data_IF_172026066409
#
_entry.id   IF_172026066409
#
_cell.length_a   1.000
_cell.length_b   1.000
_cell.length_c   1.000
_cell.angle_alpha   90.00
_cell.angle_beta   90.00
_cell.angle_gamma   90.00
#
_symmetry.space_group_name_H-M   'P 1'
#
loop_
_entity.id
_entity.type
_entity.pdbx_description
1 polymer ?
#
# COMPACT_ATOMS: atom_id res chain seq x y z
N UNK A 1 -4.01 -27.35 35.60
CA UNK A 1 -3.10 -26.98 34.96
C UNK A 1 -3.87 -27.24 33.07
N UNK A 2 -5.16 -27.00 32.89
CA UNK A 2 -5.86 -27.09 32.03
C UNK A 2 -6.49 -25.86 31.24
N UNK A 3 -7.01 -24.98 32.38
CA UNK A 3 -7.59 -24.02 32.29
C UNK A 3 -6.61 -22.38 31.81
N UNK A 4 -5.28 -22.76 32.09
CA UNK A 4 -4.04 -21.97 31.49
C UNK A 4 -3.88 -22.25 29.62
N UNK A 5 -4.63 -23.22 28.86
CA UNK A 5 -4.37 -23.39 27.57
C UNK A 5 -5.31 -23.20 27.17
N UNK A 6 -6.31 -23.17 27.44
CA UNK A 6 -7.77 -23.28 26.61
C UNK A 6 -7.85 -21.41 26.00
N UNK A 7 -8.00 -20.46 27.04
CA UNK A 7 -7.87 -19.09 26.46
C UNK A 7 -6.56 -18.96 25.46
N UNK A 8 -5.73 -19.63 25.29
CA UNK A 8 -4.61 -19.25 23.99
C UNK A 8 -5.20 -20.30 22.93
N UNK A 9 -5.96 -21.36 23.30
CA UNK A 9 -6.33 -21.91 22.13
C UNK A 9 -7.91 -21.47 21.61
N UNK A 10 -8.14 -20.64 22.31
CA UNK A 10 -9.59 -19.61 21.51
C UNK A 10 -8.91 -18.66 20.98
N UNK A 11 -7.94 -17.96 21.26
CA UNK A 11 -7.41 -16.78 20.71
C UNK A 11 -6.57 -17.48 19.50
N UNK A 12 -5.86 -18.18 19.34
CA UNK A 12 -5.55 -19.38 17.91
C UNK A 12 -6.43 -19.25 16.84
N UNK A 13 -8.06 -20.02 17.83
CA UNK A 13 -8.90 -20.59 16.64
C UNK A 13 -9.58 -19.32 15.99
N UNK A 14 -9.62 -18.43 17.23
CA UNK A 14 -10.33 -16.97 16.22
C UNK A 14 -9.29 -16.41 15.50
N UNK A 15 -7.99 -15.89 15.74
CA UNK A 15 -7.16 -15.77 14.68
C UNK A 15 -7.12 -16.56 13.29
N UNK A 16 -7.30 -17.94 13.35
CA UNK A 16 -7.26 -18.22 12.38
C UNK A 16 -8.70 -18.67 11.37
N UNK A 17 -9.75 -18.09 12.30
CA UNK A 17 -10.70 -17.94 11.54
C UNK A 17 -10.93 -16.37 10.74
N UNK A 18 -10.47 -15.33 11.59
CA UNK A 18 -10.29 -14.27 10.76
C UNK A 18 -9.78 -14.30 9.40
N UNK A 19 -8.44 -15.08 9.44
CA UNK A 19 -7.79 -15.07 8.45
C UNK A 19 -8.24 -15.76 7.03
N UNK A 20 -9.28 -17.21 7.84
CA UNK A 20 -10.02 -18.13 6.57
C UNK A 20 -11.00 -16.85 6.33
N UNK A 21 -11.73 -15.69 7.26
CA UNK A 21 -12.69 -15.52 6.19
C UNK A 21 -12.36 -14.37 5.39
N UNK A 22 -10.84 -13.66 5.49
CA UNK A 22 -10.70 -12.43 5.01
C UNK A 22 -10.17 -13.43 3.85
N UNK A 23 -9.46 -14.49 3.70
CA UNK A 23 -9.11 -15.28 2.51
C UNK A 23 -10.24 -16.07 1.49
N UNK A 24 -11.22 -16.14 1.93
CA UNK A 24 -12.29 -16.54 1.32
C UNK A 24 -12.91 -15.70 0.97
N UNK A 25 -13.27 -14.10 1.33
CA UNK A 25 -13.95 -12.82 0.64
C UNK A 25 -12.47 -12.98 -0.33
N UNK A 26 -11.42 -12.46 -0.08
CA UNK A 26 -10.10 -12.55 -1.02
C UNK A 26 -10.67 -13.48 -2.41
N UNK A 27 -10.94 -14.75 -1.71
CA UNK A 27 -10.76 -15.44 -3.67
C UNK A 27 -12.31 -15.21 -4.20
N UNK A 28 -13.64 -15.21 -3.53
CA UNK A 28 -14.86 -14.79 -4.15
C UNK A 28 -14.48 -13.63 -4.79
N UNK A 29 -13.70 -12.35 -4.77
CA UNK A 29 -13.76 -11.15 -5.34
C UNK A 29 -12.52 -11.68 -6.26
N UNK A 30 -11.56 -12.57 -6.53
CA UNK A 30 -10.63 -12.32 -7.12
C UNK A 30 -11.41 -13.19 -8.32
N UNK A 31 -12.29 -14.45 -8.10
CA UNK A 31 -13.06 -15.24 -8.72
C UNK A 31 -13.83 -14.14 -9.57
N UNK A 32 -14.71 -13.51 -8.88
CA UNK A 32 -15.89 -12.65 -9.53
C UNK A 32 -15.22 -11.64 -10.77
N UNK A 33 -13.92 -11.42 -10.42
CA UNK A 33 -12.71 -10.48 -11.35
C UNK A 33 -13.14 -10.78 -12.73
N UNK A 34 -12.57 -12.18 -13.13
CA UNK A 34 -12.53 -12.67 -13.98
C UNK A 34 -13.91 -12.74 -14.71
N UNK A 35 -14.95 -12.74 -14.44
CA UNK A 35 -15.93 -13.00 -14.75
C UNK A 35 -17.03 -12.20 -15.37
N UNK A 36 -17.30 -11.84 -16.68
CA UNK A 36 -18.37 -10.91 -17.18
C UNK A 36 -19.74 -10.67 -16.78
N UNK A 37 -20.42 -9.34 -16.74
CA UNK A 37 -19.64 -8.20 -17.35
C UNK A 37 -18.68 -7.82 -16.69
N UNK A 38 -17.71 -7.13 -17.76
CA UNK A 38 -16.43 -6.26 -16.72
C UNK A 38 -17.25 -4.46 -16.80
N UNK A 39 -16.93 -3.85 -15.83
CA UNK A 39 -17.94 -2.73 -15.21
C UNK A 39 -16.68 -1.75 -15.42
N UNK A 40 -15.89 -1.37 -16.79
CA UNK A 40 -14.77 -0.36 -16.94
C UNK A 40 -14.76 0.84 -16.58
N UNK A 41 -16.04 1.40 -16.59
CA UNK A 41 -16.19 2.79 -16.17
C UNK A 41 -16.37 2.76 -14.42
N UNK A 42 -16.38 1.63 -14.19
CA UNK A 42 -16.50 1.68 -12.50
C UNK A 42 -14.87 1.72 -11.80
N UNK A 43 -14.07 1.07 -12.62
CA UNK A 43 -12.83 0.64 -12.87
C UNK A 43 -12.13 2.07 -12.77
N UNK A 44 -12.22 2.94 -14.23
CA UNK A 44 -11.49 4.05 -14.46
C UNK A 44 -12.46 5.47 -13.01
N UNK A 45 -13.20 5.07 -12.63
CA UNK A 45 -13.95 6.07 -11.38
C UNK A 45 -12.93 5.72 -10.42
N UNK A 46 -12.44 4.36 -9.61
CA UNK A 46 -11.87 4.34 -8.78
C UNK A 46 -10.41 4.20 -8.96
N UNK A 47 -9.77 4.27 -10.25
CA UNK A 47 -8.55 4.21 -10.18
C UNK A 47 -7.91 6.13 -10.20
N UNK A 48 -9.23 6.51 -10.25
CA UNK A 48 -8.74 8.50 -10.25
C UNK A 48 -8.80 8.79 -8.90
N UNK A 49 -9.81 8.11 -8.20
CA UNK A 49 -10.39 8.35 -6.66
C UNK A 49 -8.80 7.69 -5.84
N UNK A 50 -8.55 6.33 -5.99
CA UNK A 50 -7.22 6.21 -5.55
C UNK A 50 -5.78 6.73 -5.82
N UNK A 51 -5.53 6.81 -7.69
CA UNK A 51 -4.48 7.05 -7.80
C UNK A 51 -4.43 8.60 -7.68
N UNK A 52 -4.69 9.32 -9.14
CA UNK A 52 -4.97 10.47 -8.76
C UNK A 52 -5.31 11.12 -7.38
N UNK A 53 -6.04 11.39 -6.62
CA UNK A 53 -6.42 12.02 -5.47
C UNK A 53 -5.31 11.69 -4.04
N UNK A 54 -4.32 10.88 -4.28
CA UNK A 54 -3.37 9.94 -3.34
C UNK A 54 -2.08 10.95 -4.02
N UNK A 55 -1.41 11.27 -5.06
CA UNK A 55 -0.61 11.82 -5.47
C UNK A 55 -0.15 13.13 -5.03
N UNK A 56 -0.68 14.06 -4.34
CA UNK A 56 -0.02 15.14 -3.45
C UNK A 56 0.64 14.62 -2.21
N UNK A 57 -0.50 13.61 -1.45
CA UNK A 57 -0.09 12.94 -0.23
C UNK A 57 1.37 12.29 -0.74
N UNK A 58 1.20 11.40 -1.17
CA UNK A 58 2.48 10.33 -1.73
C UNK A 58 3.29 11.20 -2.58
N UNK A 59 3.67 12.76 -3.52
CA UNK A 59 4.40 13.02 -3.66
C UNK A 59 5.15 13.84 -2.38
N UNK A 60 4.67 14.27 -1.85
CA UNK A 60 5.29 15.37 -0.25
C UNK A 60 5.82 14.19 0.22
N UNK A 61 5.24 13.09 0.63
CA UNK A 61 6.15 12.07 1.64
C UNK A 61 7.43 11.60 0.81
N UNK A 62 7.11 11.39 -0.39
CA UNK A 62 8.19 10.91 -1.28
C UNK A 62 9.10 12.08 -1.00
N UNK A 63 8.89 12.95 -1.51
CA UNK A 63 10.29 14.34 -1.81
C UNK A 63 10.91 14.43 -0.48
N UNK A 64 9.79 14.77 0.62
CA UNK A 64 10.85 14.85 2.27
C UNK A 64 11.68 13.51 3.11
N UNK A 65 11.20 12.66 2.16
CA UNK A 65 11.92 11.32 2.69
C UNK A 65 13.04 11.16 2.00
N UNK A 66 13.31 11.82 0.45
CA UNK A 66 14.02 11.67 -0.29
C UNK A 66 15.22 12.52 0.34
N UNK A 67 14.88 13.81 1.03
CA UNK A 67 15.87 14.99 1.14
C UNK A 67 16.10 14.72 2.53
N UNK A 68 15.31 13.96 3.20
CA UNK A 68 15.96 13.08 4.74
C UNK A 68 17.00 12.72 4.63
N UNK A 69 16.23 11.71 3.89
CA UNK A 69 17.58 10.27 4.02
C UNK A 69 18.46 10.84 3.16
N UNK A 70 19.26 11.75 2.50
CA UNK A 70 20.45 12.03 2.19
C UNK A 70 21.07 12.78 3.17
N UNK A 71 20.21 13.94 4.00
CA UNK A 71 21.08 14.26 4.66
C UNK A 71 21.46 13.66 6.08
N UNK A 72 20.74 12.74 6.60
CA UNK A 72 20.83 11.78 7.62
C UNK A 72 22.35 10.41 6.92
N UNK A 73 22.56 10.16 5.76
CA UNK A 73 23.30 9.37 5.18
C UNK A 73 24.41 10.34 4.70
N UNK A 74 24.60 11.65 4.84
CA UNK A 74 25.63 12.35 4.83
C UNK A 74 26.33 12.26 6.38
N UNK A 75 25.61 12.20 7.39
CA UNK A 75 26.18 12.17 8.59
C UNK A 75 26.74 11.08 8.97
N UNK A 76 26.27 10.06 8.55
CA UNK A 76 26.78 9.13 8.55
C UNK A 76 28.09 8.92 8.16
N UNK A 77 27.81 8.76 6.11
CA UNK A 77 28.81 8.22 5.51
C UNK A 77 30.33 9.11 5.20
N UNK A 78 30.16 10.24 5.70
CA UNK A 78 31.19 11.31 6.29
C UNK A 78 32.45 11.11 7.05
N UNK A 79 31.81 9.98 8.30
CA UNK A 79 32.83 9.37 9.38
C UNK A 79 33.73 8.81 8.59
N UNK A 80 33.17 8.06 7.55
CA UNK A 80 34.05 6.86 6.80
C UNK A 80 34.95 7.76 5.07
N UNK A 81 35.00 8.83 5.12
CA UNK A 81 34.98 9.22 4.00
C UNK A 81 34.66 8.82 2.32
N UNK A 82 33.20 8.15 2.76
CA UNK A 82 32.31 7.25 1.58
C UNK A 82 31.33 7.63 1.42
N UNK A 83 31.74 9.19 1.08
CA UNK A 83 30.38 10.24 0.81
C UNK A 83 29.82 9.94 -0.89
N UNK A 84 30.84 9.49 -1.38
CA UNK A 84 30.18 8.68 -3.28
C UNK A 84 28.98 7.70 -3.04
N UNK A 85 29.18 7.05 -2.10
CA UNK A 85 27.96 5.52 -1.50
C UNK A 85 26.58 6.59 -1.62
N UNK A 86 26.64 7.93 -1.06
CA UNK A 86 25.22 8.06 -0.59
C UNK A 86 24.02 8.48 -2.21
N UNK A 87 24.48 8.52 -3.17
CA UNK A 87 23.45 8.76 -4.03
C UNK A 87 23.12 7.04 -4.11
N UNK A 88 23.84 5.63 -4.08
CA UNK A 88 23.63 4.59 -4.53
C UNK A 88 22.04 4.13 -3.29
N UNK A 89 22.52 4.53 -1.98
CA UNK A 89 22.13 4.38 -0.99
C UNK A 89 20.67 4.76 -0.75
N UNK A 90 20.65 5.77 -1.35
CA UNK A 90 19.67 6.73 -1.19
C UNK A 90 18.53 6.40 -2.42
N UNK A 91 19.35 5.76 -3.55
CA UNK A 91 17.85 5.27 -4.38
C UNK A 91 17.79 3.78 -4.40
N UNK A 92 18.57 2.87 -3.68
CA UNK A 92 17.72 1.97 -3.37
C UNK A 92 17.13 2.13 -2.18
N UNK A 93 17.48 2.55 -1.10
CA UNK A 93 16.42 2.40 -0.17
C UNK A 93 14.99 2.91 -0.70
N UNK A 94 14.82 4.05 -1.35
CA UNK A 94 13.49 4.55 -2.08
C UNK A 94 12.91 3.11 -2.65
N UNK A 95 13.73 2.51 -3.82
CA UNK A 95 12.86 1.87 -5.19
C UNK A 95 12.81 0.43 -4.64
N UNK A 96 13.68 0.24 -3.46
CA UNK A 96 13.53 -1.13 -2.77
C UNK A 96 11.98 -1.15 -1.34
N UNK A 97 12.46 -0.25 -0.86
CA UNK A 97 11.59 -0.04 0.44
C UNK A 97 10.85 0.64 0.85
N UNK A 98 11.53 1.96 0.94
CA UNK A 98 11.28 3.30 1.73
C UNK A 98 9.77 3.36 0.39
N UNK A 99 9.86 3.38 -0.90
CA UNK A 99 9.02 3.88 -1.82
C UNK A 99 7.65 3.09 -1.81
N UNK A 100 7.73 1.87 -1.92
CA UNK A 100 6.40 0.93 -1.73
C UNK A 100 6.09 0.73 -0.31
N UNK A 101 6.25 0.68 0.45
CA UNK A 101 5.99 0.75 2.11
C UNK A 101 5.37 2.26 2.42
N UNK A 102 5.92 3.21 2.29
CA UNK A 102 5.49 4.68 2.52
C UNK A 102 4.22 4.75 2.02
N UNK A 103 4.27 4.87 0.52
CA UNK A 103 2.85 5.11 -0.28
C UNK A 103 1.99 4.35 -0.02
N UNK A 104 2.13 2.87 0.27
CA UNK A 104 1.20 1.89 0.85
C UNK A 104 0.54 2.24 2.31
N UNK A 105 1.39 2.89 3.14
CA UNK A 105 0.56 3.17 4.31
C UNK A 105 -0.18 4.46 4.36
N UNK A 106 0.38 5.83 3.55
CA UNK A 106 -0.59 6.68 3.10
C UNK A 106 -1.25 6.28 2.30
N UNK A 107 -1.53 5.42 1.26
CA UNK A 107 -2.76 5.11 0.49
C UNK A 107 -3.77 4.51 1.31
N UNK A 108 -2.93 3.51 2.43
CA UNK A 108 -4.21 2.59 3.60
C UNK A 108 -5.03 3.58 4.37
N UNK A 109 -3.96 4.96 4.68
CA UNK A 109 -4.86 5.76 5.83
C UNK A 109 -5.87 6.22 5.04
N UNK A 110 -5.26 7.25 3.63
CA UNK A 110 -6.42 7.66 3.11
C UNK A 110 -7.89 6.75 2.53
N UNK A 111 -7.42 6.07 1.45
CA UNK A 111 -8.08 5.34 0.39
C UNK A 111 -8.98 3.87 1.61
N UNK A 112 -7.82 3.21 2.16
CA UNK A 112 -8.00 2.63 3.09
C UNK A 112 -9.46 2.53 3.91
N UNK A 113 -9.57 3.84 4.58
CA UNK A 113 -10.04 4.18 5.48
C UNK A 113 -11.42 4.78 5.01
N UNK A 114 -11.44 5.42 3.67
CA UNK A 114 -12.33 6.08 3.03
C UNK A 114 -12.93 5.27 2.45
N UNK A 115 -12.65 4.00 1.42
CA UNK A 115 -13.73 2.77 1.24
C UNK A 115 -14.28 1.44 2.03
N UNK A 116 -13.41 1.82 3.19
CA UNK A 116 -14.27 1.23 4.32
C UNK A 116 -15.48 2.04 5.41
N UNK A 117 -15.15 3.10 4.84
CA UNK A 117 -16.41 4.22 5.71
C UNK A 117 -17.82 4.41 4.55
N UNK A 118 -17.30 3.92 3.17
CA UNK A 118 -18.06 4.35 2.00
C UNK A 118 -19.06 2.76 2.01
N UNK A 119 -18.04 1.84 1.82
CA UNK A 119 -19.36 0.50 2.29
C UNK A 119 -19.98 0.29 3.36
N UNK A 120 -19.06 0.34 4.61
CA UNK A 120 -19.93 0.19 5.54
C UNK A 120 -21.23 1.48 5.93
N UNK A 121 -20.86 2.38 5.36
CA UNK A 121 -22.24 3.17 5.49
C UNK A 121 -23.45 2.66 4.38
N UNK A 122 -23.34 2.07 3.26
CA UNK A 122 -23.68 1.48 2.70
C UNK A 122 -24.48 0.26 3.13
N UNK A 123 -23.27 -0.60 4.05
CA UNK A 123 -24.18 -1.65 5.12
C UNK A 123 -25.22 -1.40 5.79
N UNK A 124 -24.60 -0.46 6.66
CA UNK A 124 -25.62 0.17 7.96
C UNK A 124 -27.01 0.54 7.24
N UNK A 125 -26.95 1.16 6.06
CA UNK A 125 -28.30 1.79 5.08
C UNK A 125 -28.81 0.62 4.76
N UNK A 126 -28.61 -0.68 4.70
CA UNK A 126 -29.30 -1.85 4.10
C UNK A 126 -29.29 -1.73 2.42
N UNK A 127 -28.28 -0.95 1.65
CA UNK A 127 -28.15 -0.57 0.41
C UNK A 127 -27.69 -1.65 -0.14
N UNK A 128 -26.65 -2.41 0.33
CA UNK A 128 -26.24 -3.61 0.22
C UNK A 128 -27.32 -5.12 -0.30
N UNK A 129 -27.65 -4.87 0.50
CA UNK A 129 -28.86 -5.86 0.84
C UNK A 129 -30.03 -5.69 -0.37
N UNK A 130 -30.54 -3.87 -0.39
CA UNK A 130 -30.82 -3.68 -1.73
C UNK A 130 -30.19 -4.12 -2.86
N UNK A 131 -29.19 -4.33 -3.11
CA UNK A 131 -28.44 -4.55 -4.13
C UNK A 131 -28.41 -5.97 -4.93
N UNK A 132 -28.19 -7.07 -3.73
CA UNK A 132 -28.69 -8.01 -3.52
C UNK A 132 -30.21 -8.75 -3.83
N UNK A 133 -31.27 -7.56 -3.45
CA UNK A 133 -32.22 -8.37 -4.09
C UNK A 133 -32.93 -7.99 -5.12
N UNK A 134 -31.94 -6.77 -5.80
CA UNK A 134 -32.16 -6.62 -7.84
C UNK A 134 -30.95 -7.49 -8.43
N UNK A 135 -30.85 -8.49 -7.94
CA UNK A 135 -30.15 -9.81 -7.93
C UNK A 135 -28.66 -9.26 -8.98
N UNK A 136 -27.71 -8.15 -8.51
CA UNK A 136 -26.88 -7.78 -8.33
C UNK A 136 -25.95 -7.86 -7.19
N UNK A 137 -24.86 -8.70 -7.96
CA UNK A 137 -23.64 -9.00 -6.41
C UNK A 137 -22.88 -7.84 -6.01
N UNK A 138 -23.19 -7.68 -4.84
CA UNK A 138 -22.53 -6.42 -3.94
C UNK A 138 -21.15 -6.66 -4.11
N UNK A 139 -20.53 -8.02 -4.25
CA UNK A 139 -18.69 -8.13 -3.99
C UNK A 139 -18.49 -7.75 -5.57
N UNK A 140 -18.90 -7.99 -6.65
CA UNK A 140 -18.71 -7.96 -7.88
C UNK A 140 -19.35 -6.10 -7.87
N UNK A 141 -19.90 -5.65 -7.51
CA UNK A 141 -19.92 -4.05 -8.23
C UNK A 141 -19.35 -3.38 -7.19
N UNK A 142 -18.77 -3.56 -5.91
CA UNK A 142 -18.24 -2.61 -5.22
C UNK A 142 -16.89 -3.42 -4.95
N UNK A 143 -16.41 -4.53 -4.50
CA UNK A 143 -15.40 -4.90 -4.17
C UNK A 143 -14.75 -5.31 -5.43
N UNK A 144 -14.55 -5.44 -6.31
CA UNK A 144 -14.03 -5.98 -7.92
C UNK A 144 -13.56 -5.09 -8.16
N UNK A 145 -14.15 -3.73 -8.83
CA UNK A 145 -13.45 -2.55 -9.22
C UNK A 145 -12.15 -1.46 -8.01
N UNK A 146 -12.67 -1.70 -6.81
CA UNK A 146 -11.95 -1.57 -6.24
C UNK A 146 -10.79 -2.17 -5.83
N UNK A 147 -10.54 -3.62 -5.72
CA UNK A 147 -9.46 -4.28 -5.86
C UNK A 147 -8.45 -3.79 -7.40
N UNK A 148 -9.07 -3.82 -8.10
CA UNK A 148 -8.24 -3.66 -9.70
C UNK A 148 -7.97 -2.26 -9.56
N UNK A 149 -8.46 -1.57 -8.98
CA UNK A 149 -7.97 -0.04 -9.17
C UNK A 149 -6.40 -0.03 -8.39
N UNK A 150 -6.79 -0.56 -6.84
CA UNK A 150 -5.74 -0.84 -5.88
C UNK A 150 -4.54 -1.47 -6.48
N UNK A 151 -4.57 -2.28 -7.00
CA UNK A 151 -3.65 -3.27 -7.99
C UNK A 151 -2.69 -2.34 -8.61
N UNK A 152 -3.15 -1.55 -9.38
CA UNK A 152 -3.07 -0.72 -10.63
C UNK A 152 -2.52 0.49 -9.97
N UNK A 153 -3.17 1.15 -9.35
CA UNK A 153 -2.62 2.69 -8.88
C UNK A 153 -1.86 2.86 -7.97
N UNK A 154 -1.59 1.76 -7.10
CA UNK A 154 -0.17 1.99 -6.31
C UNK A 154 0.81 1.89 -6.72
N UNK A 155 1.52 0.66 -7.95
CA UNK A 155 2.40 1.14 -8.50
C UNK A 155 3.03 1.84 -9.27
N UNK A 156 1.90 2.45 -9.80
CA UNK A 156 1.65 3.90 -10.63
C UNK A 156 2.06 4.87 -9.48
N UNK A 157 1.78 5.20 -8.27
CA UNK A 157 2.02 5.68 -7.42
C UNK A 157 3.54 6.07 -7.11
N UNK A 158 3.63 4.74 -6.54
CA UNK A 158 5.24 4.51 -6.22
C UNK A 158 6.44 4.62 -7.24
N UNK A 159 6.00 4.85 -8.84
CA UNK A 159 6.75 4.83 -9.71
C UNK A 159 7.46 6.35 -9.66
N UNK A 160 6.14 7.14 -9.93
CA UNK A 160 6.10 8.56 -9.48
C UNK A 160 6.54 8.98 -8.05
N UNK A 161 6.61 8.27 -6.88
CA UNK A 161 7.30 8.77 -5.78
C UNK A 161 8.59 8.66 -6.00
N UNK A 162 8.83 7.35 -6.49
CA UNK A 162 11.02 7.18 -6.33
C UNK A 162 11.28 8.44 -7.53
N UNK A 163 10.85 8.76 -8.61
CA UNK A 163 11.15 9.70 -9.00
C UNK A 163 11.63 11.31 -8.40
N UNK A 164 10.05 11.21 -7.35
CA UNK A 164 10.30 12.75 -6.88
C UNK A 164 11.13 12.74 -5.36
N UNK A 165 10.88 11.54 -4.94
CA UNK A 165 11.67 11.18 -3.47
C UNK A 165 13.63 11.33 -3.73
N UNK A 166 13.92 10.42 -5.58
CA UNK A 166 15.55 10.58 -5.62
C UNK A 166 15.90 12.21 -6.18
N UNK A 167 14.69 12.77 -6.85
CA UNK A 167 14.70 14.68 -7.51
C UNK A 167 14.81 15.27 -5.94
N UNK A 168 14.33 14.95 -4.11
CA UNK A 168 14.41 15.44 -3.19
C UNK A 168 15.48 15.64 -2.37
N UNK A 169 16.26 14.10 -2.93
CA UNK A 169 17.34 13.53 -2.23
C UNK A 169 18.48 14.83 -3.20
N UNK A 170 18.60 14.49 -4.68
CA UNK A 170 19.51 15.53 -5.37
C UNK A 170 19.41 16.98 -4.98
N UNK A 171 18.34 17.56 -5.12
CA UNK A 171 18.35 19.07 -4.27
C UNK A 171 19.40 19.46 -3.36
N UNK A 172 19.24 18.61 -2.24
CA UNK A 172 19.72 18.44 -0.87
C UNK A 172 21.29 18.06 -0.98
N UNK A 173 21.78 17.23 -2.20
CA UNK A 173 22.73 17.02 -2.08
C UNK A 173 23.28 17.84 -2.97
N UNK A 174 23.03 18.23 -3.97
CA UNK A 174 23.98 19.17 -4.25
C UNK A 174 24.22 20.72 -4.20
N UNK A 175 22.64 21.12 -3.81
CA UNK A 175 22.00 23.00 -3.22
C UNK A 175 22.80 22.36 -2.10
N UNK A 176 22.61 21.93 -1.10
CA UNK A 176 23.32 22.33 0.17
C UNK A 176 24.44 21.55 0.64
N UNK A 177 24.75 20.19 0.11
CA UNK A 177 25.56 19.77 0.68
C UNK A 177 27.04 19.45 -0.41
N UNK A 178 26.87 20.36 -1.28
CA UNK A 178 28.24 20.98 -2.63
C UNK A 178 28.54 19.53 -3.44
N UNK A 179 27.63 18.60 -3.85
CA UNK A 179 27.89 17.46 -4.69
C UNK A 179 27.87 17.62 -6.06
N UNK A 180 28.77 17.27 -6.49
CA UNK A 180 28.70 17.80 -8.26
C UNK A 180 27.83 16.83 -8.66
N UNK A 181 26.85 17.58 -9.72
CA UNK A 181 25.36 17.20 -10.17
C UNK A 181 25.80 16.21 -11.22
N UNK A 182 26.63 16.22 -11.95
CA UNK A 182 26.68 15.24 -13.11
C UNK A 182 27.23 13.94 -12.39
N UNK A 183 28.20 13.99 -11.36
CA UNK A 183 28.56 12.71 -10.51
C UNK A 183 27.32 12.19 -9.85
N UNK A 184 26.33 12.94 -9.16
CA UNK A 184 25.78 12.67 -8.78
C UNK A 184 24.90 11.61 -9.22
N UNK A 185 23.87 12.31 -10.37
CA UNK A 185 23.13 11.87 -11.29
C UNK A 185 23.59 10.51 -11.98
N UNK A 186 24.77 9.95 -12.38
CA UNK A 186 25.23 9.18 -13.14
C UNK A 186 25.55 8.17 -11.96
N UNK A 187 25.85 8.07 -10.94
CA UNK A 187 26.16 7.09 -9.82
C UNK A 187 24.57 6.38 -9.44
N UNK A 188 23.51 7.52 -9.67
CA UNK A 188 22.27 7.22 -9.03
C UNK A 188 21.82 6.10 -10.22
N UNK A 189 21.63 7.00 -11.72
CA UNK A 189 21.21 5.97 -12.76
C UNK A 189 22.22 4.72 -12.65
N UNK A 190 23.40 4.35 -12.88
CA UNK A 190 24.36 3.32 -13.06
C UNK A 190 24.32 2.68 -12.04
N UNK A 191 24.13 2.73 -10.84
CA UNK A 191 23.67 1.64 -9.88
C UNK A 191 22.11 1.03 -9.41
N UNK A 192 21.13 1.37 -10.09
CA UNK A 192 19.83 1.08 -10.12
C UNK A 192 19.58 -0.53 -10.71
N UNK A 193 19.38 -1.22 -10.64
CA UNK A 193 19.00 -2.18 -11.81
C UNK A 193 17.79 -2.16 -12.10
N UNK A 194 17.42 -3.27 -13.21
CA UNK A 194 16.01 -3.29 -13.50
C UNK A 194 15.42 -4.24 -12.35
N UNK A 195 15.90 -4.90 -11.63
CA UNK A 195 15.40 -6.12 -10.28
C UNK A 195 15.08 -5.15 -10.02
N UNK A 196 15.95 -3.90 -9.34
CA UNK A 196 15.40 -2.90 -8.49
C UNK A 196 14.00 -2.27 -8.11
N UNK A 197 13.68 -1.93 -9.45
CA UNK A 197 12.53 -1.00 -9.77
C UNK A 197 11.27 -2.22 -9.86
N UNK A 198 11.70 -3.14 -10.79
CA UNK A 198 10.75 -4.37 -10.70
C UNK A 198 10.01 -4.99 -9.16
N UNK A 199 10.93 -5.17 -8.11
CA UNK A 199 10.45 -5.19 -7.13
C UNK A 199 9.84 -4.28 -6.02
N UNK A 200 10.65 -3.06 -6.02
CA UNK A 200 9.47 -2.28 -5.97
C UNK A 200 8.13 -2.23 -6.11
N UNK A 201 7.39 -2.21 -7.52
CA UNK A 201 6.57 -1.81 -8.50
C UNK A 201 5.66 -3.33 -7.83
N UNK A 202 5.80 -4.61 -7.97
CA UNK A 202 5.62 -5.70 -7.23
C UNK A 202 4.68 -5.80 -6.19
N UNK A 203 5.90 -5.09 -5.26
CA UNK A 203 5.58 -4.59 -3.81
C UNK A 203 4.23 -3.58 -3.92
N UNK A 204 4.76 -2.69 -4.63
CA UNK A 204 3.64 -1.83 -4.71
C UNK A 204 2.08 -2.22 -5.09
N UNK A 205 2.50 -3.66 -5.86
CA UNK A 205 1.10 -3.53 -6.86
C UNK A 205 -0.09 -4.80 -5.55
N UNK A 206 0.94 -5.72 -4.81
CA UNK A 206 0.79 -6.14 -3.60
C UNK A 206 0.02 -5.41 -2.36
N UNK A 207 0.66 -4.15 -1.75
CA UNK A 207 -0.10 -3.51 -1.25
C UNK A 207 -0.78 -2.69 -1.92
N UNK A 208 -1.50 -2.32 -2.73
CA UNK A 208 -2.62 -1.62 -3.12
C UNK A 208 -3.43 -2.39 -3.36
N UNK A 209 -3.29 -4.30 -3.52
CA UNK A 209 -4.30 -5.10 -3.42
C UNK A 209 -4.92 -5.18 -1.61
N UNK A 210 -3.96 -5.23 -1.08
CA UNK A 210 -3.81 -5.33 0.59
C UNK A 210 -4.68 -4.43 0.80
N UNK A 211 -4.43 -2.91 0.52
CA UNK A 211 -5.29 -1.82 1.12
C UNK A 211 -6.62 -1.51 1.02
N UNK A 212 -6.78 -1.99 -0.66
CA UNK A 212 -8.34 -2.22 -1.23
C UNK A 212 -9.36 -3.35 -0.47
N UNK A 213 -8.68 -4.99 -0.57
CA UNK A 213 -9.50 -5.54 0.36
C UNK A 213 -9.71 -5.57 1.60
N UNK A 214 -8.52 -5.06 2.61
CA UNK A 214 -8.53 -4.90 4.12
C UNK A 214 -9.84 -3.51 3.99
N UNK A 215 -9.54 -2.36 3.25
CA UNK A 215 -10.93 -1.28 3.35
C UNK A 215 -11.92 -2.17 2.96
N UNK A 216 -12.69 -3.16 1.83
CA UNK A 216 -13.42 -3.39 0.91
C UNK A 216 -13.86 -4.32 2.51
N UNK A 217 -13.04 -5.23 3.13
CA UNK A 217 -13.55 -6.25 3.75
C UNK A 217 -14.18 -5.96 5.59
N UNK A 218 -13.40 -4.23 5.85
CA UNK A 218 -13.93 -4.33 7.18
C UNK A 218 -14.57 -3.67 6.80
N UNK A 219 -15.30 -2.35 6.00
CA UNK A 219 -16.35 -1.86 5.43
C UNK A 219 -17.76 -3.25 5.44
N UNK A 220 -17.65 -4.38 4.64
CA UNK A 220 -18.53 -5.19 3.84
C UNK A 220 -19.53 -5.70 5.42
N UNK A 221 -18.53 -6.03 6.66
CA UNK A 221 -18.79 -6.65 7.31
C UNK A 221 -18.90 -5.46 8.49
N UNK A 222 -19.26 -4.29 8.62
CA UNK A 222 -19.85 -3.19 9.49
C UNK A 222 -20.61 -3.41 9.89
N UNK A 223 -20.84 -3.36 11.39
CA UNK A 223 -22.14 -3.88 12.14
C UNK A 223 -22.26 -2.31 13.34
N UNK A 224 -23.52 -2.14 13.78
CA UNK A 224 -23.75 -0.73 14.99
C UNK A 224 -24.05 0.65 14.32
N UNK A 225 -23.90 0.75 13.22
CA UNK A 225 -24.53 1.93 12.91
C UNK A 225 -22.95 2.99 12.59
N UNK A 226 -23.11 4.20 12.95
CA UNK A 226 -22.30 4.92 12.48
C UNK A 226 -20.88 4.60 13.58
N UNK A 227 -21.35 4.37 14.46
CA UNK A 227 -19.98 4.09 15.46
C UNK A 227 -19.58 2.61 14.67
N UNK A 228 -20.03 1.97 13.98
CA UNK A 228 -19.15 0.62 13.77
C UNK A 228 -18.80 1.03 12.45
N UNK A 229 -18.98 1.74 11.90
CA UNK A 229 -18.56 2.73 10.40
C UNK A 229 -16.69 3.10 10.66
N UNK A 230 -17.23 3.93 11.99
CA UNK A 230 -15.59 4.81 12.53
C UNK A 230 -14.96 3.73 12.72
N UNK A 231 -15.47 2.56 13.36
CA UNK A 231 -14.18 0.95 14.11
C UNK A 231 -13.85 0.72 12.86
N UNK A 232 -14.50 0.53 11.71
CA UNK A 232 -14.61 -0.58 10.37
C UNK A 232 -13.83 0.58 9.76
N UNK A 233 -13.64 1.57 9.53
CA UNK A 233 -12.44 2.32 9.19
C UNK A 233 -10.62 2.53 10.20
N UNK A 234 -10.73 2.65 10.94
CA UNK A 234 -9.58 2.29 11.95
C UNK A 234 -9.45 1.14 12.32
N UNK A 235 -10.23 -0.20 11.68
CA UNK A 235 -9.37 -1.23 11.55
C UNK A 235 -9.32 -1.83 10.20
N UNK A 236 -9.38 -1.20 9.07
CA UNK A 236 -9.08 -1.42 7.57
C UNK A 236 -7.77 -0.98 7.66
N UNK A 237 -7.75 0.21 7.95
CA UNK A 237 -6.15 1.32 8.49
C UNK A 237 -5.08 0.09 8.73
N UNK A 238 -5.37 -0.34 9.89
CA UNK A 238 -4.54 -0.72 11.11
C UNK A 238 -3.72 -2.46 10.87
N UNK A 239 -4.78 -3.25 10.16
CA UNK A 239 -5.27 -4.78 9.15
C UNK A 239 -4.24 -4.48 8.17
N UNK A 240 -4.27 -3.59 7.20
CA UNK A 240 -4.07 -2.86 5.68
C UNK A 240 -2.74 -2.18 6.42
N UNK A 241 -2.32 -1.49 7.26
CA UNK A 241 -0.55 -1.42 7.59
C UNK A 241 0.21 -2.59 7.81
N UNK A 242 -0.33 -3.44 9.22
CA UNK A 242 0.08 -4.95 9.59
C UNK A 242 0.44 -5.98 8.42
N UNK A 243 -0.72 -5.82 8.02
CA UNK A 243 0.07 -6.38 6.18
C UNK A 243 0.71 -6.30 5.38
N UNK A 244 0.82 -4.94 5.11
CA UNK A 244 1.49 -4.56 4.34
C UNK A 244 2.91 -4.41 4.91
N UNK A 245 3.46 -4.49 5.91
CA UNK A 245 4.68 -4.97 6.54
C UNK A 245 5.23 -6.14 6.51
N UNK A 246 4.40 -7.01 6.94
CA UNK A 246 4.56 -8.82 6.79
C UNK A 246 4.73 -9.14 5.84
N UNK A 247 4.22 -8.21 4.68
CA UNK A 247 4.42 -9.09 3.31
C UNK A 247 5.66 -8.24 2.69
N UNK A 248 5.93 -6.77 3.20
CA UNK A 248 7.14 -6.42 2.73
C UNK A 248 8.26 -6.90 2.97
N UNK A 249 8.09 -7.66 4.66
CA UNK A 249 9.56 -8.86 4.86
C UNK A 249 9.52 -9.75 4.17
N UNK A 250 8.75 -10.42 3.22
CA UNK A 250 7.95 -12.04 2.80
C UNK A 250 8.77 -11.80 1.52
N UNK A 251 8.03 -10.67 0.39
CA UNK A 251 8.53 -10.22 -0.68
C UNK A 251 9.96 -9.77 -0.82
N UNK A 252 10.30 -9.20 0.21
CA UNK A 252 12.10 -8.74 0.37
C UNK A 252 12.80 -10.16 0.16
N UNK A 253 12.16 -10.79 1.17
CA UNK A 253 13.22 -12.30 1.31
C UNK A 253 13.22 -12.79 0.17
N UNK A 254 11.81 -13.06 -0.87
CA UNK A 254 11.65 -13.54 -1.70
C UNK A 254 12.54 -13.11 -3.16
N UNK A 255 12.79 -11.78 -2.98
CA UNK A 255 13.33 -11.26 -4.10
C UNK A 255 14.93 -11.45 -3.64
N UNK A 256 15.43 -11.22 -2.40
CA UNK A 256 16.83 -10.96 -2.40
C UNK A 256 17.63 -12.37 -1.51
N UNK A 257 16.71 -12.95 -1.01
CA UNK A 257 17.43 -13.94 -0.41
C UNK A 257 18.37 -14.98 -1.52
N UNK A 258 19.26 -14.39 -1.61
CA UNK A 258 20.42 -15.51 -2.21
C UNK A 258 21.81 -15.44 -1.93
#
# INVERSE_FOLDING_TARGET
>A
MTNFLQPIGAAVLIALEQIGRIALFAFEAIALAFRPPFRFRLIARQLVDVGYYSLPVVGLTAIFTGMVLVLQSYTGFTRFNAESAIPNVVVISLTRELGPVLAGLMVAGRIGAAMAAEIGTMRVTEQIDALSTLSTNPIKYLVVPRLVAGLISLPLLVAVADIIGVFGGYVIAVYKLGFNSSAYIKNTVDFVTNLDVVSGLVKAAVFGFIVALMGCYNGYNSRGGAQGVGAATTNAVVSASILILVFNYMLTEAFFSR
#
